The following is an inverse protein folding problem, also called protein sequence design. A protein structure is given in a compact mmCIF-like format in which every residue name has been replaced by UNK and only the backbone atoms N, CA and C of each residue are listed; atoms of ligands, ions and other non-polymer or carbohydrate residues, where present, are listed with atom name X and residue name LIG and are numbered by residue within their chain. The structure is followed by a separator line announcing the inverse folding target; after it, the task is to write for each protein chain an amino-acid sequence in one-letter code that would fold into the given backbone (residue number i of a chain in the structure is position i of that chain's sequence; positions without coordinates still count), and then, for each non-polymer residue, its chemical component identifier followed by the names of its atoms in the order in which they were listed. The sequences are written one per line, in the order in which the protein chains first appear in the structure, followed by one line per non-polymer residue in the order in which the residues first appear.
data_IF_802161313357
#
_entry.id   IF_802161313357
#
_cell.length_a   1.000
_cell.length_b   1.000
_cell.length_c   1.000
_cell.angle_alpha   90.00
_cell.angle_beta   90.00
_cell.angle_gamma   90.00
#
_symmetry.space_group_name_H-M   'P 1'
#
loop_
_entity.id
_entity.type
_entity.pdbx_description
1 polymer ?
#
# COMPACT_ATOMS: atom_id res chain seq x y z
N UNK A 1 12.29 21.85 -23.44
CA UNK A 1 13.03 22.46 -22.28
C UNK A 1 12.66 21.15 -21.22
N UNK A 2 13.79 19.91 -20.99
CA UNK A 2 14.02 18.97 -19.95
C UNK A 2 12.88 19.43 -18.63
N UNK A 3 12.04 18.81 -18.34
CA UNK A 3 11.43 18.78 -17.22
C UNK A 3 12.23 18.59 -16.10
N UNK A 4 12.80 19.53 -15.19
CA UNK A 4 13.37 19.02 -14.12
C UNK A 4 12.03 18.80 -13.11
N UNK A 5 12.69 17.30 -12.27
CA UNK A 5 12.01 17.21 -11.60
C UNK A 5 11.91 18.28 -9.55
N UNK A 6 10.52 18.53 -9.30
CA UNK A 6 10.72 19.49 -8.49
C UNK A 6 10.31 18.68 -7.00
N UNK A 7 10.74 18.94 -5.54
CA UNK A 7 10.42 18.67 -4.58
C UNK A 7 10.40 20.00 -3.43
N UNK A 8 9.84 20.78 -3.93
CA UNK A 8 9.48 21.74 -3.14
C UNK A 8 9.24 22.00 -1.10
N UNK A 9 9.87 22.49 -0.68
CA UNK A 9 10.08 22.05 0.99
C UNK A 9 8.08 21.99 1.51
N UNK A 10 7.34 21.29 1.78
CA UNK A 10 6.65 21.20 2.20
C UNK A 10 6.65 21.76 4.34
N UNK A 11 6.04 22.73 4.85
CA UNK A 11 5.78 22.72 5.78
C UNK A 11 4.42 22.25 6.08
N UNK A 12 4.59 21.15 7.25
CA UNK A 12 3.11 20.63 8.11
C UNK A 12 2.42 22.03 8.82
N UNK A 13 1.07 22.61 8.66
CA UNK A 13 0.23 23.29 9.11
C UNK A 13 -0.33 22.99 10.77
N UNK A 14 -0.21 23.20 11.51
CA UNK A 14 -0.47 23.70 12.93
C UNK A 14 -1.39 22.51 13.35
N UNK A 15 -2.19 22.33 12.66
CA UNK A 15 -3.22 21.27 12.91
C UNK A 15 -2.85 19.93 12.27
N UNK A 16 -2.12 19.66 11.54
CA UNK A 16 -1.22 18.30 11.48
C UNK A 16 -0.56 17.88 12.98
N UNK A 17 0.05 19.10 13.33
CA UNK A 17 1.00 18.71 14.56
C UNK A 17 0.17 18.29 15.31
N UNK A 18 -1.07 19.36 15.79
CA UNK A 18 -2.06 18.24 17.17
C UNK A 18 -2.60 16.87 16.30
N UNK A 19 -2.88 16.97 15.33
CA UNK A 19 -3.52 15.11 14.59
C UNK A 19 -2.46 14.66 15.09
N UNK A 20 -1.26 14.79 14.45
CA UNK A 20 -0.16 13.71 15.19
C UNK A 20 -0.20 13.62 16.71
N UNK A 21 -0.25 14.65 17.65
CA UNK A 21 -0.08 14.48 19.09
C UNK A 21 -1.35 13.05 19.13
N UNK A 22 -2.28 13.52 18.47
CA UNK A 22 -3.66 12.60 18.97
C UNK A 22 -3.43 11.59 18.45
N UNK A 23 -2.98 11.45 17.33
CA UNK A 23 -2.70 10.00 16.37
C UNK A 23 -1.99 9.07 17.38
N UNK A 24 -0.70 9.55 18.06
CA UNK A 24 0.14 8.66 18.80
C UNK A 24 -0.03 8.64 20.18
N UNK A 25 -1.08 9.49 20.47
CA UNK A 25 -1.91 8.99 22.26
C UNK A 25 -2.62 7.60 21.71
N UNK A 26 -3.56 7.87 20.72
CA UNK A 26 -4.41 6.64 20.33
C UNK A 26 -3.37 5.23 20.21
N UNK A 27 -2.27 5.15 19.29
CA UNK A 27 -1.61 4.37 18.81
C UNK A 27 -1.30 4.10 20.40
N UNK A 28 -0.72 4.33 21.13
CA UNK A 28 -0.06 4.30 22.70
C UNK A 28 -0.78 3.77 23.40
N UNK A 29 -2.32 3.89 23.57
CA UNK A 29 -3.35 3.51 23.84
C UNK A 29 -3.44 2.14 23.51
N UNK A 30 -3.57 1.52 22.25
CA UNK A 30 -4.12 0.64 21.82
C UNK A 30 -2.97 -0.47 22.03
N UNK A 31 -1.67 -0.35 21.89
CA UNK A 31 -0.60 -1.12 22.45
C UNK A 31 -0.49 -1.13 23.68
N UNK A 32 -0.76 -0.25 24.88
CA UNK A 32 -1.23 -0.74 26.16
C UNK A 32 -2.32 -1.51 26.65
N UNK A 33 -3.63 -1.67 25.47
CA UNK A 33 -4.31 -2.46 25.53
C UNK A 33 -4.20 -3.80 24.82
N UNK A 34 -3.30 -3.93 24.40
CA UNK A 34 -2.59 -5.36 23.80
C UNK A 34 -3.71 -5.50 22.55
N UNK A 35 -4.26 -4.42 22.04
CA UNK A 35 -4.82 -4.59 20.68
C UNK A 35 -3.40 -4.83 19.37
N UNK A 36 -2.86 -4.41 19.59
CA UNK A 36 -1.44 -4.83 18.55
C UNK A 36 0.11 -4.53 19.47
N UNK A 37 0.98 -5.26 18.82
CA UNK A 37 2.62 -5.07 19.39
C UNK A 37 3.34 -4.35 18.12
N UNK A 38 3.91 -3.71 18.38
CA UNK A 38 4.68 -3.14 17.29
C UNK A 38 5.99 -3.83 16.83
N UNK A 39 6.69 -4.64 17.76
CA UNK A 39 7.65 -5.76 17.61
C UNK A 39 6.64 -6.76 17.10
N UNK A 40 5.38 -7.10 17.05
CA UNK A 40 4.64 -8.36 17.19
C UNK A 40 4.74 -8.63 15.38
N UNK A 41 4.29 -9.94 15.44
CA UNK A 41 3.62 -10.21 14.14
C UNK A 41 2.27 -9.63 13.24
N UNK A 42 1.47 -10.36 12.43
CA UNK A 42 0.25 -9.79 12.20
C UNK A 42 -0.90 -9.73 13.40
N UNK A 43 -1.40 -8.82 13.63
CA UNK A 43 -2.58 -8.85 14.54
C UNK A 43 -3.63 -9.32 14.44
N UNK A 44 -4.36 -10.43 15.36
CA UNK A 44 -5.59 -11.56 15.05
C UNK A 44 -6.49 -10.03 15.04
N UNK A 45 -6.80 -8.91 15.51
CA UNK A 45 -7.38 -7.71 15.47
C UNK A 45 -7.21 -6.68 14.62
N UNK A 46 -6.53 -6.94 13.48
CA UNK A 46 -6.79 -5.87 12.33
C UNK A 46 -8.21 -5.42 12.43
N UNK A 47 -9.25 -6.28 11.76
CA UNK A 47 -10.64 -5.79 11.45
C UNK A 47 -11.10 -4.74 13.00
N UNK A 48 -11.25 -5.36 14.09
CA UNK A 48 -11.24 -4.68 14.97
C UNK A 48 -10.53 -3.07 15.24
N UNK A 49 -9.32 -3.31 14.75
CA UNK A 49 -8.43 -1.91 14.30
C UNK A 49 -8.91 -1.01 13.91
N UNK A 50 -9.21 -1.64 12.62
CA UNK A 50 -10.20 -0.66 11.08
C UNK A 50 -11.66 0.25 11.71
N UNK A 51 -12.03 -0.57 12.38
CA UNK A 51 -13.18 0.28 12.88
C UNK A 51 -13.36 1.21 14.03
N UNK A 52 -12.09 1.52 15.06
CA UNK A 52 -11.31 2.20 15.70
C UNK A 52 -11.05 3.12 15.48
N UNK A 53 -9.88 3.11 14.10
CA UNK A 53 -9.61 3.65 13.31
C UNK A 53 -10.52 4.33 12.34
N UNK A 54 -11.51 4.16 11.77
CA UNK A 54 -12.90 4.51 11.01
C UNK A 54 -13.33 5.49 12.28
N UNK A 55 -13.74 5.07 13.58
CA UNK A 55 -14.55 5.84 14.73
C UNK A 55 -13.49 7.00 14.49
N UNK A 56 -12.68 7.17 14.72
CA UNK A 56 -11.86 8.79 14.56
C UNK A 56 -11.54 9.50 13.12
N UNK A 57 -12.22 9.00 12.20
CA UNK A 57 -12.38 9.62 10.88
C UNK A 57 -10.77 9.78 10.22
N UNK A 58 -10.20 8.49 10.26
CA UNK A 58 -8.84 8.52 9.76
C UNK A 58 -8.70 8.05 8.38
N UNK A 59 -10.08 7.01 8.15
CA UNK A 59 -10.18 6.22 6.58
C UNK A 59 -11.27 6.93 5.90
N UNK A 60 -10.99 7.27 5.13
CA UNK A 60 -11.62 8.08 3.62
C UNK A 60 -11.33 9.54 4.07
N UNK A 61 -10.24 10.27 4.59
CA UNK A 61 -9.87 11.45 5.25
C UNK A 61 -10.09 12.30 4.07
N UNK A 62 -9.73 12.20 3.03
CA UNK A 62 -9.80 13.00 1.62
C UNK A 62 -10.78 13.10 0.60
N UNK A 63 -12.33 12.25 1.34
CA UNK A 63 -13.25 11.86 0.57
C UNK A 63 -14.12 12.71 0.50
N UNK A 64 -15.12 13.25 -0.32
CA UNK A 64 -16.15 13.51 -0.49
C UNK A 64 -17.12 13.38 0.53
N UNK A 65 -17.81 14.55 1.43
CA UNK A 65 -18.52 14.41 2.68
C UNK A 65 -20.09 13.42 1.98
N UNK A 66 -20.32 13.60 1.04
CA UNK A 66 -21.73 13.10 0.18
C UNK A 66 -21.49 11.78 0.63
N UNK A 67 -20.62 11.09 0.30
CA UNK A 67 -20.07 9.28 0.64
C UNK A 67 -19.47 8.90 1.99
N UNK A 68 -19.54 10.04 3.19
CA UNK A 68 -19.24 9.77 4.43
C UNK A 68 -17.78 9.77 4.15
N UNK A 69 -17.06 10.31 3.47
CA UNK A 69 -15.72 10.78 3.86
C UNK A 69 -15.58 12.27 4.81
N UNK A 70 -14.44 12.67 5.30
CA UNK A 70 -14.31 13.55 6.11
C UNK A 70 -13.89 15.51 5.45
N UNK A 71 -13.63 15.09 3.66
CA UNK A 71 -12.76 15.82 3.12
C UNK A 71 -11.79 16.89 3.73
N UNK A 72 -10.70 16.24 4.39
CA UNK A 72 -9.66 16.32 5.13
C UNK A 72 -8.58 16.98 3.86
N UNK A 73 -7.14 17.65 4.41
CA UNK A 73 -6.06 17.87 3.54
C UNK A 73 -5.26 16.47 3.24
N UNK A 74 -4.63 16.47 2.02
CA UNK A 74 -3.71 15.43 1.85
C UNK A 74 -2.81 15.03 2.80
N UNK A 75 -2.01 16.78 3.44
CA UNK A 75 -0.99 16.62 4.07
C UNK A 75 -1.59 15.95 5.94
N UNK A 76 -3.21 16.16 6.11
CA UNK A 76 -3.59 15.35 7.27
C UNK A 76 -3.46 13.73 7.24
N UNK A 77 -4.01 13.10 5.96
CA UNK A 77 -3.62 12.08 5.71
C UNK A 77 -2.12 11.05 5.67
N UNK A 78 -1.38 12.52 5.32
CA UNK A 78 -0.25 11.82 5.39
C UNK A 78 0.13 11.51 6.52
N UNK A 79 0.29 12.44 7.17
CA UNK A 79 0.72 12.33 9.00
C UNK A 79 0.03 10.94 9.37
N UNK A 80 -1.29 10.84 9.33
CA UNK A 80 -2.58 9.61 10.11
C UNK A 80 -1.42 8.52 9.71
N UNK A 81 -0.68 8.23 8.03
CA UNK A 81 -0.55 7.18 7.42
C UNK A 81 0.78 6.91 7.99
N UNK A 82 1.46 8.05 7.99
CA UNK A 82 3.19 8.01 8.81
C UNK A 82 3.48 7.86 9.97
N UNK A 83 2.12 8.12 10.65
CA UNK A 83 2.58 7.78 12.05
C UNK A 83 1.99 5.79 12.16
N UNK A 84 0.80 5.79 11.90
CA UNK A 84 0.38 3.96 11.98
C UNK A 84 1.93 3.23 11.54
N UNK A 85 2.12 3.48 10.32
CA UNK A 85 3.01 2.94 9.75
C UNK A 85 4.65 2.76 10.61
N UNK A 86 4.58 4.01 11.48
CA UNK A 86 5.85 3.95 11.84
C UNK A 86 5.68 3.43 13.53
N UNK A 87 4.72 3.12 14.20
CA UNK A 87 4.64 1.61 14.94
C UNK A 87 3.66 0.91 14.45
N UNK A 88 3.85 0.45 13.35
CA UNK A 88 3.67 -0.66 12.78
C UNK A 88 2.20 -1.41 12.77
N UNK A 89 1.02 -0.40 13.34
CA UNK A 89 -0.06 -0.21 13.21
C UNK A 89 -0.68 -1.66 12.48
N UNK A 90 -1.75 -2.43 12.29
CA UNK A 90 -2.36 -3.34 11.68
C UNK A 90 -3.41 -3.08 10.45
N UNK A 91 -2.81 -1.82 9.76
CA UNK A 91 -3.85 -1.09 8.81
C UNK A 91 -4.09 -2.01 7.59
N UNK A 92 -3.95 -3.55 7.73
CA UNK A 92 -3.87 -3.88 6.41
C UNK A 92 -5.40 -4.20 6.10
N UNK A 93 -6.22 -4.50 6.90
CA UNK A 93 -7.72 -4.32 6.85
C UNK A 93 -8.23 -3.62 6.09
N UNK A 94 -8.00 -2.22 6.18
CA UNK A 94 -8.28 -0.89 5.36
C UNK A 94 -7.25 -0.13 4.31
N UNK A 95 -6.51 -0.53 4.40
CA UNK A 95 -5.57 0.49 3.55
C UNK A 95 -5.61 -0.10 2.36
N UNK A 96 -6.02 -0.96 1.61
CA UNK A 96 -6.11 -1.17 0.32
C UNK A 96 -7.31 -0.35 -0.39
N UNK A 97 -8.48 -0.43 0.82
CA UNK A 97 -10.00 0.48 0.32
C UNK A 97 -9.26 1.73 0.60
N UNK A 98 -8.74 2.61 1.48
CA UNK A 98 -8.60 3.54 1.97
C UNK A 98 -7.31 4.45 0.51
N UNK A 99 -6.49 3.63 0.30
CA UNK A 99 -5.21 3.90 -0.44
C UNK A 99 -5.78 3.72 -1.95
N UNK A 100 -6.53 2.81 -2.75
CA UNK A 100 -6.69 2.44 -4.05
C UNK A 100 -8.04 2.28 -4.14
N UNK A 101 -9.07 1.11 -3.85
CA UNK A 101 -10.53 0.81 -4.27
C UNK A 101 -11.33 1.75 -3.73
N UNK A 102 -11.14 2.55 -2.83
CA UNK A 102 -12.41 3.81 -2.82
C UNK A 102 -12.17 4.76 -3.62
N UNK A 103 -11.03 5.51 -3.57
CA UNK A 103 -10.45 6.77 -4.70
C UNK A 103 -10.93 5.74 -6.09
N UNK A 104 -10.76 4.46 -6.36
CA UNK A 104 -11.46 4.15 -8.06
C UNK A 104 -12.78 3.86 -7.80
N UNK A 105 -13.93 3.40 -7.02
CA UNK A 105 -14.84 3.41 -6.88
C UNK A 105 -15.74 4.95 -6.79
N UNK A 106 -14.71 6.29 -6.10
CA UNK A 106 -15.08 7.23 -6.21
C UNK A 106 -15.52 7.86 -7.10
N UNK A 107 -14.63 8.04 -7.71
CA UNK A 107 -14.15 8.29 -9.76
C UNK A 107 -14.92 7.84 -10.28
N UNK A 108 -14.74 6.47 -10.71
CA UNK A 108 -15.74 5.64 -11.73
C UNK A 108 -16.38 4.29 -11.25
N UNK A 109 -16.61 4.38 -10.02
CA UNK A 109 -17.82 3.27 -9.78
C UNK A 109 -19.33 4.26 -10.11
N UNK A 110 -20.56 2.96 -10.14
CA UNK A 110 -21.78 3.62 -10.16
C UNK A 110 -22.22 4.29 -9.02
N UNK A 111 -22.72 5.29 -8.90
CA UNK A 111 -23.92 5.93 -7.78
C UNK A 111 -24.67 5.07 -6.95
N UNK A 112 -25.46 4.27 -7.04
CA UNK A 112 -25.42 3.14 -6.32
C UNK A 112 -24.41 2.61 -5.11
N UNK A 113 -23.46 1.98 -6.26
CA UNK A 113 -22.26 1.23 -4.92
C UNK A 113 -21.52 2.47 -4.42
N UNK A 114 -20.98 3.54 -5.09
CA UNK A 114 -20.92 4.60 -4.19
C UNK A 114 -21.18 4.74 -2.78
N UNK A 115 -22.69 4.76 -3.09
CA UNK A 115 -23.70 5.31 -2.18
C UNK A 115 -23.93 4.10 -0.83
N UNK A 116 -23.41 2.68 -1.24
CA UNK A 116 -23.16 1.80 -0.34
C UNK A 116 -21.94 1.31 0.00
N UNK A 117 -21.14 1.34 -0.50
CA UNK A 117 -19.90 0.73 -0.57
C UNK A 117 -19.01 1.84 0.29
N UNK A 118 -19.20 2.95 -0.07
CA UNK A 118 -18.12 4.31 0.74
C UNK A 118 -18.00 4.48 2.23
N UNK A 119 -19.50 4.47 2.25
CA UNK A 119 -19.49 4.77 4.04
C UNK A 119 -19.12 3.85 4.85
N UNK A 120 -19.61 2.15 4.49
CA UNK A 120 -18.83 1.14 5.10
C UNK A 120 -17.24 1.03 4.84
N UNK A 121 -16.22 1.29 3.80
CA UNK A 121 -15.19 1.34 3.88
C UNK A 121 -14.71 2.72 4.91
N UNK A 122 -15.29 3.80 4.75
CA UNK A 122 -15.20 5.28 5.90
C UNK A 122 -15.06 4.30 7.30
N UNK A 123 -16.18 3.68 7.50
CA UNK A 123 -16.30 2.89 8.82
C UNK A 123 -15.11 1.58 9.56
N UNK A 124 -14.42 1.59 8.52
CA UNK A 124 -13.56 0.75 8.66
C UNK A 124 -14.19 -1.12 8.99
N UNK A 125 -15.35 -1.27 8.26
CA UNK A 125 -15.94 -2.23 8.12
C UNK A 125 -15.82 -3.50 7.09
N UNK A 126 -15.14 -3.12 5.91
CA UNK A 126 -14.88 -3.53 4.65
C UNK A 126 -13.26 -3.74 4.47
N UNK A 127 -13.29 -4.89 4.13
CA UNK A 127 -11.57 -5.23 3.96
C UNK A 127 -11.76 -5.46 2.21
N UNK A 128 -10.84 -5.05 1.49
CA UNK A 128 -10.51 -5.13 -0.13
C UNK A 128 -9.41 -6.07 -0.37
N UNK A 129 -9.14 -6.16 -1.39
CA UNK A 129 -8.08 -6.96 -2.38
C UNK A 129 -7.91 -6.16 -3.28
N UNK A 130 -7.14 -6.36 -4.83
CA UNK A 130 -6.78 -6.37 -5.73
C UNK A 130 -6.56 -7.13 -6.42
N UNK A 131 -7.11 -7.25 -7.61
CA UNK A 131 -6.78 -8.81 -8.29
C UNK A 131 -6.63 -8.31 -9.77
N UNK A 132 -4.89 -7.84 -10.25
CA UNK A 132 -4.66 -7.26 -11.16
C UNK A 132 -3.69 -8.71 -11.89
N UNK A 133 -2.64 -8.87 -11.07
CA UNK A 133 -1.69 -10.27 -11.62
C UNK A 133 -2.22 -11.21 -12.06
N UNK A 134 -2.07 -11.84 -13.08
CA UNK A 134 -1.75 -13.62 -13.28
C UNK A 134 -1.01 -14.65 -14.02
N UNK A 135 -0.87 -16.09 -13.42
CA UNK A 135 0.77 -16.64 -13.66
C UNK A 135 1.18 -16.06 -14.70
N UNK A 136 0.87 -16.12 -15.88
CA UNK A 136 1.23 -14.82 -16.93
C UNK A 136 1.54 -13.70 -16.81
N UNK A 137 1.37 -12.93 -16.07
CA UNK A 137 0.90 -11.97 -16.57
C UNK A 137 0.92 -10.72 -15.44
N UNK A 138 2.47 -10.35 -15.03
CA UNK A 138 2.42 -9.23 -14.04
C UNK A 138 2.80 -7.99 -14.63
N UNK A 139 3.97 -7.41 -14.62
CA UNK A 139 4.51 -5.99 -15.30
C UNK A 139 3.81 -5.90 -16.62
N UNK A 140 3.49 -7.17 -17.02
CA UNK A 140 2.99 -6.72 -18.46
C UNK A 140 1.52 -6.95 -18.41
N UNK A 141 0.73 -6.52 -17.85
CA UNK A 141 -0.51 -6.06 -17.02
C UNK A 141 -1.80 -6.46 -17.92
N UNK A 142 -1.50 -6.11 -19.73
CA UNK A 142 -1.67 -6.33 -20.90
C UNK A 142 -2.24 -7.54 -21.33
N UNK A 143 -1.45 -8.52 -20.86
CA UNK A 143 -1.59 -9.63 -21.32
C UNK A 143 -2.62 -10.99 -20.16
N UNK A 144 -3.44 -10.07 -19.50
CA UNK A 144 -4.14 -10.53 -18.29
C UNK A 144 -5.29 -11.57 -19.62
N UNK A 145 -5.39 -12.22 -19.06
CA UNK A 145 -6.35 -13.53 -19.45
C UNK A 145 -8.11 -13.55 -18.63
N UNK A 146 -7.74 -13.35 -17.30
CA UNK A 146 -9.17 -13.89 -17.08
C UNK A 146 -10.35 -13.66 -17.15
N UNK A 147 -11.07 -13.95 -17.98
CA UNK A 147 -12.31 -13.31 -18.65
C UNK A 147 -13.47 -13.24 -18.46
N UNK A 148 -13.91 -12.09 -18.36
CA UNK A 148 -15.63 -11.68 -17.81
C UNK A 148 -16.09 -11.05 -19.20
N UNK A 149 -17.21 -12.54 -19.32
CA UNK A 149 -18.54 -12.70 -20.62
C UNK A 149 -19.60 -12.34 -20.27
N UNK A 150 -20.23 -11.31 -21.18
CA UNK A 150 -21.64 -10.14 -20.94
C UNK A 150 -22.42 -11.45 -20.55
N UNK A 151 -23.55 -11.86 -19.78
CA UNK A 151 -24.69 -12.40 -19.63
C UNK A 151 -25.89 -11.40 -19.03
N UNK A 152 -27.06 -12.01 -18.93
CA UNK A 152 -28.41 -11.54 -18.60
C UNK A 152 -27.74 -10.51 -17.30
N UNK A 153 -27.99 -9.34 -17.03
CA UNK A 153 -28.13 -8.38 -15.92
C UNK A 153 -26.93 -8.81 -15.48
N UNK A 154 -25.68 -8.93 -16.00
CA UNK A 154 -24.00 -9.06 -15.64
C UNK A 154 -23.26 -9.67 -16.14
N UNK A 155 -22.22 -10.33 -15.47
CA UNK A 155 -21.12 -10.88 -16.06
C UNK A 155 -20.71 -11.81 -15.51
N UNK A 156 -20.13 -13.12 -16.62
CA UNK A 156 -19.65 -14.54 -15.84
C UNK A 156 -18.03 -14.46 -15.89
N UNK A 157 -17.75 -14.46 -15.01
CA UNK A 157 -16.21 -14.38 -14.79
C UNK A 157 -15.32 -15.82 -14.66
N UNK A 158 -14.57 -16.04 -15.18
CA UNK A 158 -13.28 -17.07 -15.52
C UNK A 158 -12.53 -17.10 -15.61
N UNK A 159 -11.27 -17.69 -14.91
CA UNK A 159 -10.00 -17.90 -14.89
C UNK A 159 -9.41 -17.58 -13.38
N UNK A 160 -8.25 -16.90 -13.01
CA UNK A 160 -7.70 -17.22 -12.23
C UNK A 160 -6.47 -15.95 -11.85
N UNK A 161 -6.68 -15.15 -10.61
CA UNK A 161 -5.47 -14.08 -10.43
C UNK A 161 -4.45 -14.51 -9.61
N UNK A 162 -3.45 -14.06 -9.04
CA UNK A 162 -2.12 -14.22 -8.41
C UNK A 162 -1.38 -13.24 -7.54
N UNK A 163 -0.78 -13.55 -6.82
CA UNK A 163 -0.64 -12.60 -5.74
C UNK A 163 -1.46 -11.47 -5.07
N UNK A 164 -2.18 -12.15 -4.94
CA UNK A 164 -3.68 -11.11 -4.72
C UNK A 164 -3.77 -10.72 -3.13
N UNK A 165 -3.22 -9.63 -2.58
CA UNK A 165 -2.60 -9.58 -1.41
C UNK A 165 -3.68 -9.78 -0.63
N UNK A 166 -4.05 -10.70 0.65
CA UNK A 166 -5.23 -10.68 1.93
C UNK A 166 -6.47 -10.88 1.28
N UNK A 167 -6.46 -11.57 0.24
CA UNK A 167 -7.87 -12.02 -0.96
C UNK A 167 -8.76 -13.14 0.57
N UNK A 168 -7.84 -13.57 1.09
CA UNK A 168 -8.61 -14.83 2.14
C UNK A 168 -9.81 -14.34 3.59
N UNK A 169 -9.07 -12.40 3.40
CA UNK A 169 -10.27 -11.55 4.08
C UNK A 169 -10.96 -10.63 3.92
N UNK A 170 -10.63 -10.43 2.36
CA UNK A 170 -11.28 -9.36 1.51
C UNK A 170 -13.28 -9.34 1.31
N UNK A 171 -13.67 -8.95 1.47
CA UNK A 171 -15.43 -9.10 1.20
C UNK A 171 -15.48 -8.76 -0.28
N UNK A 172 -14.47 -7.72 -0.89
CA UNK A 172 -14.51 -7.32 -2.49
C UNK A 172 -13.29 -7.05 -2.96
N UNK A 173 -12.78 -7.64 -3.92
CA UNK A 173 -11.81 -7.04 -5.37
C UNK A 173 -12.07 -6.36 -5.69
N UNK A 174 -11.20 -5.20 -6.15
CA UNK A 174 -11.47 -4.61 -7.79
C UNK A 174 -10.45 -5.98 -8.57
N UNK A 175 -10.87 -6.20 -9.57
CA UNK A 175 -10.28 -6.73 -10.44
C UNK A 175 -10.56 -6.70 -11.91
N UNK A 176 -9.16 -6.46 -12.45
CA UNK A 176 -8.75 -6.17 -13.91
C UNK A 176 -9.11 -7.60 -14.50
N UNK A 177 -10.48 -7.53 -15.66
CA UNK A 177 -10.75 -8.72 -16.23
C UNK A 177 -10.76 -8.20 -18.13
N UNK A 178 -10.42 -9.17 -18.93
CA UNK A 178 -10.42 -9.46 -20.02
C UNK A 178 -12.03 -9.15 -20.23
N UNK A 179 -12.60 -8.19 -21.12
CA UNK A 179 -14.35 -8.07 -21.66
C UNK A 179 -14.01 -8.60 -23.01
N UNK A 180 -13.13 -7.98 -24.07
CA UNK A 180 -12.61 -8.30 -25.23
C UNK A 180 -11.06 -8.48 -25.70
N UNK A 181 -10.83 -9.10 -26.59
CA UNK A 181 -9.23 -8.85 -27.43
C UNK A 181 -9.14 -8.06 -27.34
N UNK A 182 -7.36 -7.76 -27.37
CA UNK A 182 -6.65 -7.00 -27.65
C UNK A 182 -7.17 -6.47 -29.52
N UNK A 183 -6.94 -5.13 -29.47
CA UNK A 183 -6.35 -5.27 -31.37
C UNK A 183 -4.77 -4.83 -31.74
N UNK A 184 -4.52 -5.33 -32.88
CA UNK A 184 -2.76 -5.39 -33.71
C UNK A 184 -2.48 -3.78 -32.75
N UNK A 185 -3.35 -2.47 -33.29
CA UNK A 185 -3.30 -1.10 -33.09
C UNK A 185 -2.74 -0.89 -31.49
N UNK A 186 -3.83 -1.96 -30.90
CA UNK A 186 -4.41 -0.94 -29.36
C UNK A 186 -4.01 -2.85 -27.96
N UNK A 187 -3.11 -2.97 -27.88
CA UNK A 187 -2.47 -3.42 -27.16
C UNK A 187 -3.08 -3.92 -25.63
N UNK A 188 -3.75 -2.36 -24.93
CA UNK A 188 -4.38 -1.92 -23.65
C UNK A 188 -6.08 -2.49 -24.08
N UNK A 189 -6.56 -2.42 -25.20
CA UNK A 189 -7.72 -2.55 -25.27
C UNK A 189 -8.52 -3.84 -24.71
N UNK A 190 -9.63 -3.61 -24.54
CA UNK A 190 -10.21 -4.86 -24.21
C UNK A 190 -10.12 -5.32 -22.75
N UNK A 191 -9.47 -4.30 -21.68
CA UNK A 191 -9.95 -4.72 -20.37
C UNK A 191 -10.63 -3.78 -19.41
N UNK A 192 -11.51 -3.92 -18.64
CA UNK A 192 -12.08 -3.41 -17.64
C UNK A 192 -12.38 -4.16 -16.29
N UNK A 193 -12.21 -2.68 -14.98
CA UNK A 193 -12.39 -3.09 -14.30
C UNK A 193 -13.81 -3.32 -13.57
N UNK A 194 -13.73 -4.43 -12.28
CA UNK A 194 -15.12 -4.95 -11.64
C UNK A 194 -14.92 -5.00 -10.51
N UNK A 195 -15.91 -4.78 -10.03
CA UNK A 195 -15.99 -4.93 -8.24
C UNK A 195 -17.12 -5.90 -8.00
N UNK A 196 -15.66 -7.37 -7.41
CA UNK A 196 -16.39 -8.20 -7.50
C UNK A 196 -16.07 -8.59 -5.44
N UNK A 197 -17.20 -9.38 -5.37
CA UNK A 197 -17.56 -10.19 -4.00
C UNK A 197 -17.69 -11.58 -3.66
N UNK A 198 -15.96 -11.36 -2.58
CA UNK A 198 -15.20 -12.43 -2.62
C UNK A 198 -15.92 -13.46 -1.73
N UNK A 199 -17.15 -13.59 -1.52
CA UNK A 199 -18.17 -14.67 -1.49
C UNK A 199 -19.03 -15.41 -1.61
N UNK A 200 -18.67 -14.39 -2.89
CA UNK A 200 -19.77 -15.52 -4.36
C UNK A 200 -19.28 -16.48 -4.38
N UNK A 201 -19.87 -17.64 -5.32
CA UNK A 201 -20.45 -18.89 -5.42
C UNK A 201 -19.55 -18.95 -6.59
N UNK A 202 -18.75 -19.82 -6.85
CA UNK A 202 -17.52 -19.99 -7.68
C UNK A 202 -16.38 -19.50 -7.55
N UNK A 203 -15.92 -18.92 -6.21
CA UNK A 203 -14.34 -18.57 -6.11
C UNK A 203 -13.84 -19.12 -5.31
N UNK A 204 -12.54 -19.71 -5.47
CA UNK A 204 -11.76 -20.62 -4.87
C UNK A 204 -10.46 -19.73 -4.71
N UNK A 205 -10.23 -20.03 -3.13
CA UNK A 205 -8.83 -18.53 -2.89
C UNK A 205 -7.52 -19.84 -2.32
N UNK A 206 -6.89 -19.74 -2.61
CA UNK A 206 -5.36 -20.73 -2.23
C UNK A 206 -4.74 -19.69 -1.91
N UNK A 207 -3.93 -19.87 -0.45
CA UNK A 207 -3.18 -19.76 -0.23
C UNK A 207 -1.36 -19.94 -0.95
N UNK A 208 -0.67 -18.73 -0.50
CA UNK A 208 0.86 -18.99 -0.71
C UNK A 208 1.35 -18.23 0.00
N UNK A 209 1.96 -18.95 0.85
CA UNK A 209 3.05 -18.87 2.42
C UNK A 209 4.06 -18.10 1.54
N UNK A 210 4.80 -16.93 2.07
CA UNK A 210 6.05 -16.20 1.79
C UNK A 210 6.98 -16.58 2.97
N UNK A 211 8.26 -15.67 2.16
CA UNK A 211 9.74 -16.43 3.16
C UNK A 211 9.34 -16.16 4.54
N UNK A 212 8.55 -15.24 5.34
CA UNK A 212 8.36 -15.01 6.43
C UNK A 212 7.45 -16.02 7.39
N UNK A 213 6.74 -17.23 6.44
CA UNK A 213 6.14 -18.12 6.78
C UNK A 213 4.55 -17.55 6.86
N UNK A 214 4.31 -16.06 6.14
CA UNK A 214 2.96 -15.85 6.82
C UNK A 214 2.39 -15.85 5.42
N UNK A 215 0.97 -16.20 5.51
CA UNK A 215 0.01 -15.97 4.56
C UNK A 215 -0.10 -14.74 4.41
N UNK A 216 0.09 -14.43 3.30
CA UNK A 216 -0.13 -13.05 2.55
C UNK A 216 -0.69 -12.53 1.89
N UNK A 217 -0.13 -13.77 0.67
CA UNK A 217 -0.96 -13.93 -0.66
C UNK A 217 -1.75 -15.05 -1.36
N UNK A 218 -2.52 -14.83 -1.87
CA UNK A 218 -3.58 -16.08 -2.65
C UNK A 218 -3.37 -16.13 -3.89
N UNK A 219 -3.37 -17.27 -4.68
CA UNK A 219 -4.32 -17.44 -5.79
C UNK A 219 -5.83 -17.85 -5.82
N UNK A 220 -6.92 -16.97 -6.37
CA UNK A 220 -8.14 -16.36 -6.88
C UNK A 220 -8.11 -17.25 -8.02
N UNK A 221 -8.93 -17.89 -7.42
CA UNK A 221 -9.54 -18.92 -9.04
C UNK A 221 -11.24 -18.43 -9.01
N UNK A 222 -11.73 -18.16 -9.99
CA UNK A 222 -12.59 -17.84 -10.77
C UNK A 222 -13.57 -18.63 -11.61
N UNK A 223 -14.55 -19.63 -11.03
CA UNK A 223 -15.39 -20.60 -12.05
C UNK A 223 -16.71 -20.23 -11.80
N UNK A 224 -17.59 -19.53 -13.49
CA UNK A 224 -18.75 -19.08 -13.17
C UNK A 224 -19.58 -18.37 -12.53
N UNK A 225 -18.31 -17.07 -12.28
CA UNK A 225 -18.85 -16.24 -11.00
C UNK A 225 -19.22 -15.31 -11.58
N UNK A 226 -20.49 -14.84 -11.28
CA UNK A 226 -21.65 -13.73 -11.75
C UNK A 226 -21.37 -12.57 -11.12
N UNK A 227 -21.13 -11.45 -11.66
CA UNK A 227 -20.58 -10.01 -11.57
C UNK A 227 -22.10 -9.17 -12.00
N UNK A 228 -22.85 -8.50 -10.83
CA UNK A 228 -23.93 -7.70 -11.65
C UNK A 228 -23.01 -6.58 -12.48
N UNK A 229 -23.74 -6.31 -13.23
CA UNK A 229 -23.63 -5.05 -14.26
C UNK A 229 -23.32 -3.50 -13.43
N UNK A 230 -24.10 -3.51 -12.14
CA UNK A 230 -23.99 -2.41 -11.28
C UNK A 230 -22.38 -2.20 -11.00
N UNK A 231 -21.74 -3.37 -11.10
CA UNK A 231 -20.48 -3.64 -10.47
C UNK A 231 -19.25 -3.32 -11.09
N UNK A 232 -19.72 -2.94 -12.42
CA UNK A 232 -19.06 -2.75 -13.23
C UNK A 232 -18.30 -1.44 -13.45
N UNK A 233 -16.88 -0.84 -13.13
CA UNK A 233 -16.57 -0.04 -12.75
C UNK A 233 -15.99 0.67 -14.41
N UNK A 234 -16.60 2.55 -14.30
CA UNK A 234 -15.90 2.78 -15.36
C UNK A 234 -16.72 2.44 -16.36
N UNK A 235 -16.00 2.60 -18.04
CA UNK A 235 -16.27 2.13 -18.93
C UNK A 235 -16.03 0.75 -19.59
N UNK A 236 -16.74 -0.36 -19.97
CA UNK A 236 -16.20 -1.44 -20.70
C UNK A 236 -15.05 -1.00 -21.88
N UNK A 237 -13.62 -2.17 -21.68
CA UNK A 237 -12.70 -1.93 -22.45
C UNK A 237 -11.61 -0.68 -22.00
N UNK A 238 -12.00 0.11 -21.44
CA UNK A 238 -11.20 1.42 -20.91
C UNK A 238 -10.14 1.29 -19.34
N UNK A 239 -10.21 0.19 -19.15
CA UNK A 239 -9.40 0.31 -17.57
C UNK A 239 -8.01 0.86 -17.36
N UNK A 240 -7.62 1.24 -19.04
CA UNK A 240 -6.23 1.83 -18.58
C UNK A 240 -6.50 3.00 -18.23
N UNK A 241 -7.39 3.61 -19.08
CA UNK A 241 -7.50 5.34 -18.88
C UNK A 241 -7.81 5.46 -16.92
N UNK A 242 -8.18 4.37 -16.66
CA UNK A 242 -8.70 4.55 -15.27
C UNK A 242 -7.43 4.57 -14.38
N UNK A 243 -6.79 3.14 -14.93
CA UNK A 243 -5.76 2.65 -13.66
C UNK A 243 -4.47 3.81 -14.04
N UNK A 244 -4.10 4.27 -14.83
CA UNK A 244 -2.96 5.22 -14.88
C UNK A 244 -3.41 6.65 -14.32
N UNK A 245 -4.53 7.16 -13.65
CA UNK A 245 -4.53 8.37 -12.80
C UNK A 245 -4.36 7.82 -11.76
N UNK A 246 -4.02 6.70 -10.78
CA UNK A 246 -4.33 6.72 -9.62
C UNK A 246 -2.96 6.10 -8.85
N UNK A 247 -1.67 5.68 -10.12
CA UNK A 247 -0.57 5.52 -9.54
C UNK A 247 0.25 6.49 -9.06
N UNK A 248 -0.31 7.66 -9.34
CA UNK A 248 0.88 8.58 -8.65
C UNK A 248 0.24 8.93 -6.68
N UNK A 249 -0.97 8.54 -6.49
CA UNK A 249 -1.32 8.21 -5.30
C UNK A 249 -0.71 7.48 -4.54
N UNK A 250 -0.54 5.78 -5.09
CA UNK A 250 -0.03 4.91 -4.55
C UNK A 250 1.60 4.63 -4.67
N UNK A 251 2.28 5.31 -5.28
CA UNK A 251 3.92 5.54 -5.42
C UNK A 251 4.54 6.20 -4.52
N UNK A 252 4.14 7.39 -3.60
CA UNK A 252 4.50 8.45 -2.82
C UNK A 252 4.31 8.60 -1.56
N UNK A 253 3.29 7.50 -0.72
CA UNK A 253 3.17 7.25 0.60
C UNK A 253 4.61 6.89 1.34
N UNK A 254 4.15 7.02 2.53
CA UNK A 254 5.28 6.96 3.63
C UNK A 254 5.05 4.91 3.73
N UNK A 255 4.27 4.38 3.00
CA UNK A 255 4.50 2.58 2.94
C UNK A 255 5.57 2.37 1.83
N UNK A 256 5.86 3.43 1.64
CA UNK A 256 7.20 2.73 0.44
C UNK A 256 8.69 3.37 0.85
N UNK A 257 8.67 3.78 2.00
CA UNK A 257 9.94 3.58 2.90
C UNK A 257 9.97 3.31 4.34
N UNK A 258 8.92 2.92 4.85
CA UNK A 258 8.77 2.63 6.19
C UNK A 258 8.99 1.05 6.53
N UNK A 259 8.57 0.61 5.25
CA UNK A 259 8.48 -0.97 5.48
C UNK A 259 9.34 -1.59 6.47
N UNK A 260 10.36 -1.18 6.66
CA UNK A 260 11.78 -1.42 6.93
C UNK A 260 12.22 -0.96 8.09
N UNK A 261 11.90 0.09 8.47
CA UNK A 261 12.13 0.88 9.78
C UNK A 261 12.18 -0.07 11.46
N UNK A 262 11.49 -0.92 11.08
CA UNK A 262 11.64 -1.15 12.55
C UNK A 262 12.82 -1.61 13.15
N UNK A 263 13.85 -2.29 11.67
CA UNK A 263 15.10 -2.95 12.20
C UNK A 263 15.97 -1.62 12.68
N UNK A 264 15.64 -0.52 12.39
CA UNK A 264 16.65 0.79 12.77
C UNK A 264 16.04 0.93 14.01
N UNK A 265 14.77 0.68 14.32
CA UNK A 265 14.37 1.36 15.80
C UNK A 265 14.87 0.58 16.43
N UNK A 266 14.97 -1.24 16.27
CA UNK A 266 15.39 -1.69 17.53
C UNK A 266 16.69 -2.04 17.55
N UNK A 267 17.55 -1.68 16.28
CA UNK A 267 19.02 -1.70 16.31
C UNK A 267 19.31 -0.35 17.48
N UNK A 268 18.26 0.84 17.33
CA UNK A 268 19.08 2.09 18.02
C UNK A 268 18.34 1.79 19.39
N UNK A 269 17.80 0.71 20.03
CA UNK A 269 17.16 0.37 21.17
C UNK A 269 18.35 -0.18 21.67
N UNK A 270 19.12 -1.36 21.13
CA UNK A 270 20.20 -2.57 21.62
C UNK A 270 21.74 -1.61 21.60
N UNK A 271 21.70 -0.76 20.49
CA UNK A 271 23.13 -0.39 20.45
C UNK A 271 23.03 0.52 22.10
N UNK A 272 21.34 1.59 22.60
CA UNK A 272 21.84 2.68 23.66
C UNK A 272 22.49 3.72 23.67
N UNK A 273 22.51 4.39 24.59
CA UNK A 273 23.01 6.13 24.39
C UNK A 273 23.96 6.07 23.95
N UNK A 274 25.35 4.96 24.16
CA UNK A 274 26.45 5.53 23.71
C UNK A 274 26.68 4.47 23.08
N UNK A 275 27.08 4.90 21.77
CA UNK A 275 27.05 4.22 20.69
C UNK A 275 28.87 4.14 20.35
N UNK A 276 29.05 3.26 19.89
CA UNK A 276 30.56 3.39 19.11
C UNK A 276 30.73 4.26 17.58
N UNK A 277 31.89 5.10 17.50
CA UNK A 277 31.84 5.99 16.42
C UNK A 277 31.14 5.20 15.17
N UNK A 278 31.06 4.30 14.61
CA UNK A 278 30.96 3.44 13.69
C UNK A 278 29.23 3.69 13.60
N UNK A 279 28.81 3.06 14.58
CA UNK A 279 27.49 2.83 15.02
C UNK A 279 27.18 4.76 14.79
N UNK A 280 27.53 5.32 15.17
CA UNK A 280 26.87 6.39 15.41
C UNK A 280 26.82 7.01 13.79
N UNK A 281 28.13 7.03 13.37
CA UNK A 281 28.10 7.25 11.66
C UNK A 281 27.04 6.77 11.05
N UNK A 282 26.82 5.48 11.45
CA UNK A 282 25.69 4.80 10.68
C UNK A 282 24.75 4.36 10.60
N UNK A 283 23.75 4.81 12.06
CA UNK A 283 22.94 5.23 12.51
C UNK A 283 22.33 6.60 11.80
N UNK A 284 23.13 7.79 11.84
CA UNK A 284 23.29 9.10 11.62
C UNK A 284 22.75 9.25 9.85
N UNK A 285 23.53 7.99 9.02
CA UNK A 285 23.13 8.16 7.73
C UNK A 285 22.33 7.68 7.17
N UNK A 286 21.71 6.63 7.87
CA UNK A 286 20.25 6.04 7.77
C UNK A 286 19.42 6.72 7.81
N UNK A 287 19.40 7.88 9.64
CA UNK A 287 18.57 8.87 9.85
C UNK A 287 18.39 9.94 8.49
N UNK A 288 19.76 10.23 7.74
CA UNK A 288 19.73 11.15 6.86
C UNK A 288 18.87 10.72 5.77
N UNK A 289 18.86 9.54 5.28
CA UNK A 289 18.49 8.92 3.47
C UNK A 289 16.35 9.04 4.22
N UNK A 290 16.60 8.51 5.61
CA UNK A 290 14.57 8.67 6.40
C UNK A 290 14.35 9.85 5.92
N UNK A 291 15.00 11.01 6.46
CA UNK A 291 14.78 12.77 6.65
C UNK A 291 14.75 13.25 4.96
N UNK A 292 15.56 12.30 4.10
CA UNK A 292 15.30 12.87 2.77
C UNK A 292 14.16 12.39 2.33
N UNK A 293 14.27 11.10 2.73
CA UNK A 293 12.68 10.17 1.69
C UNK A 293 11.39 11.03 2.66
N UNK A 294 11.57 11.49 3.93
CA UNK A 294 10.26 11.97 4.15
C UNK A 294 9.97 13.44 3.35
N UNK A 295 10.97 14.26 3.65
CA UNK A 295 10.64 15.82 2.60
C UNK A 295 10.31 15.26 1.20
N UNK A 296 10.73 14.17 0.52
CA UNK A 296 10.33 14.13 -1.25
C UNK A 296 8.86 13.51 -0.57
N UNK A 297 8.47 12.74 0.13
CA UNK A 297 7.53 12.29 -0.15
C UNK A 297 6.02 12.93 0.46
N UNK A 298 6.56 13.74 1.59
CA UNK A 298 5.64 15.55 1.97
C UNK A 298 5.25 16.22 0.62
N UNK A 299 6.58 16.56 -0.28
CA UNK A 299 6.66 17.15 -1.11
C UNK A 299 5.63 16.58 -2.32
N UNK A 300 5.69 15.85 -2.48
CA UNK A 300 4.59 15.25 -3.67
C UNK A 300 3.12 14.84 -2.61
N UNK A 301 2.80 15.00 -1.89
CA UNK A 301 1.92 15.13 -0.83
C UNK A 301 1.27 16.40 -1.17
N UNK A 302 2.22 17.46 -0.45
CA UNK A 302 1.48 18.65 -1.37
C UNK A 302 1.15 19.29 -2.71
N UNK A 303 2.26 18.47 -3.31
CA UNK A 303 1.73 18.51 -5.22
C UNK A 303 -0.14 17.87 -5.22
N UNK A 304 0.10 16.81 -4.51
CA UNK A 304 -1.24 16.29 -4.70
C UNK A 304 -2.39 16.80 -4.29
N UNK A 305 -2.07 17.89 -2.74
CA UNK A 305 -3.60 18.84 -2.57
C UNK A 305 -3.38 19.91 -2.92
N UNK A 306 -2.34 20.18 -4.08
CA UNK A 306 -2.68 21.55 -4.54
C UNK A 306 -3.21 21.02 -6.14
N UNK A 307 -3.66 19.70 -6.45
CA UNK A 307 -4.20 19.23 -8.22
C UNK A 307 -3.44 18.87 -8.46
N UNK A 308 -2.28 18.96 -8.57
CA UNK A 308 -1.37 18.66 -9.42
C UNK A 308 -1.18 16.80 -9.46
N UNK A 309 -0.30 15.88 -10.46
CA UNK A 309 -0.61 14.73 -11.06
C UNK A 309 1.36 14.24 -11.06
N UNK A 310 1.77 14.23 -9.76
CA UNK A 310 3.25 13.87 -9.50
C UNK A 310 3.98 12.76 -10.21
N UNK A 311 3.40 11.87 -11.10
CA UNK A 311 4.01 10.60 -11.68
C UNK A 311 5.38 10.48 -11.65
N UNK A 312 6.02 11.71 -11.70
CA UNK A 312 7.48 10.97 -11.87
C UNK A 312 8.00 11.48 -10.49
N UNK A 313 7.50 11.96 -10.24
CA UNK A 313 8.36 12.53 -8.67
C UNK A 313 7.87 11.51 -7.64
N UNK A 314 6.27 11.10 -7.78
CA UNK A 314 6.03 9.62 -6.86
C UNK A 314 6.88 8.69 -7.68
N UNK A 315 7.27 8.16 -8.57
CA UNK A 315 7.58 7.04 -9.04
C UNK A 315 9.62 6.91 -8.72
N UNK A 316 9.86 8.54 -8.36
CA UNK A 316 11.40 9.00 -8.11
C UNK A 316 11.09 8.21 -6.49
N UNK A 317 10.34 9.05 -5.63
CA UNK A 317 10.33 8.25 -4.26
C UNK A 317 9.78 7.12 -4.07
N UNK A 318 9.45 6.33 -5.02
CA UNK A 318 9.17 5.18 -4.30
C UNK A 318 10.39 4.03 -5.10
N UNK A 319 11.28 4.77 -6.07
CA UNK A 319 13.01 4.02 -6.38
C UNK A 319 13.54 4.18 -5.45
N UNK A 320 13.96 5.26 -4.77
CA UNK A 320 14.79 5.65 -4.00
C UNK A 320 14.01 5.19 -2.80
N UNK A 321 12.94 4.78 -2.11
CA UNK A 321 12.48 4.51 -1.20
C UNK A 321 12.48 2.76 -1.14
N UNK A 322 12.69 1.85 -2.14
CA UNK A 322 12.57 0.92 -2.14
C UNK A 322 14.35 0.15 -2.05
N UNK A 323 14.90 1.36 -2.75
CA UNK A 323 16.63 0.63 -2.61
C UNK A 323 16.84 0.75 -1.18
N UNK A 324 16.24 1.98 -0.46
CA UNK A 324 16.80 2.48 1.30
C UNK A 324 16.26 0.97 1.75
N UNK A 325 15.06 0.62 1.92
CA UNK A 325 13.83 -0.53 2.34
C UNK A 325 15.09 -2.31 2.02
N UNK A 326 15.44 -2.20 0.73
CA UNK A 326 16.20 -3.51 0.63
C UNK A 326 17.45 -3.36 1.60
N UNK A 327 17.98 -2.72 1.56
CA UNK A 327 19.50 -2.34 1.92
C UNK A 327 20.06 -2.22 3.45
N UNK A 328 18.84 -1.75 3.84
CA UNK A 328 18.25 -1.02 5.70
C UNK A 328 18.33 -2.75 6.34
N UNK A 329 18.16 -3.64 6.13
CA UNK A 329 18.46 -5.14 6.94
C UNK A 329 19.69 -5.32 6.77
N UNK A 330 20.75 -5.50 5.73
CA UNK A 330 22.04 -5.63 6.13
C UNK A 330 23.17 -4.44 6.57
N UNK A 331 22.29 -3.14 6.54
CA UNK A 331 23.11 -2.30 7.32
C UNK A 331 22.84 -2.48 8.55
N UNK A 332 21.69 -2.72 8.69
CA UNK A 332 21.42 -2.86 10.62
C UNK A 332 22.04 -3.93 10.91
N UNK A 333 22.24 -5.21 10.56
CA UNK A 333 22.80 -6.58 10.78
C UNK A 333 24.55 -6.16 11.42
N UNK A 334 25.15 -5.38 10.30
CA UNK A 334 26.58 -5.16 9.90
C UNK A 334 26.84 -3.89 11.33
N UNK A 335 25.83 -3.28 11.92
CA UNK A 335 25.86 -2.30 13.20
C UNK A 335 25.54 -2.53 14.48
N UNK A 336 24.29 -4.13 14.44
CA UNK A 336 24.41 -4.70 15.53
C UNK A 336 25.61 -4.79 16.24
N UNK A 337 25.46 -4.56 17.93
CA UNK A 337 26.63 -5.31 18.79
C UNK A 337 26.76 -6.48 18.31
N UNK A 338 28.26 -6.91 18.55
CA UNK A 338 28.81 -8.35 18.63
C UNK A 338 28.56 -8.77 19.67
N UNK A 339 27.77 -10.24 19.63
CA UNK A 339 27.55 -10.47 21.05
C UNK A 339 28.60 -11.19 21.90
N UNK A 340 28.95 -10.69 22.61
CA UNK A 340 29.78 -11.72 23.11
C UNK A 340 29.06 -13.00 24.05
N UNK A 341 29.85 -13.65 24.89
CA UNK A 341 29.16 -15.36 25.04
C UNK A 341 28.11 -15.12 26.24
N UNK A 342 27.60 -13.73 27.01
CA UNK A 342 26.79 -13.92 27.98
C UNK A 342 25.38 -14.19 27.75
N UNK A 343 24.86 -14.55 28.26
CA UNK A 343 23.08 -15.11 28.21
C UNK A 343 22.41 -14.42 27.30
N UNK A 344 21.49 -14.79 26.62
CA UNK A 344 20.81 -13.89 25.54
C UNK A 344 19.68 -13.14 27.21
N UNK A 345 19.74 -11.64 27.17
CA UNK A 345 18.59 -11.21 27.95
C UNK A 345 17.31 -10.64 26.76
N UNK A 346 16.27 -10.85 27.29
CA UNK A 346 14.70 -10.92 26.85
C UNK A 346 14.40 -9.35 26.20
N UNK A 347 15.08 -8.63 25.95
CA UNK A 347 15.92 -7.47 25.15
C UNK A 347 16.29 -8.25 23.82
N UNK A 348 16.88 -8.80 23.55
CA UNK A 348 17.76 -9.21 22.53
C UNK A 348 16.93 -9.71 21.10
N UNK A 349 15.45 -10.60 21.77
CA UNK A 349 14.75 -11.43 20.83
C UNK A 349 13.95 -10.10 20.28
N UNK A 350 13.51 -9.18 20.43
CA UNK A 350 12.69 -8.10 19.69
C UNK A 350 13.58 -7.76 18.37
N UNK A 351 15.08 -7.34 19.04
CA UNK A 351 16.15 -7.27 17.79
C UNK A 351 15.88 -8.15 16.53
N UNK A 352 16.48 -9.37 16.99
CA UNK A 352 16.27 -10.84 16.06
C UNK A 352 15.38 -10.91 15.19
N UNK A 353 13.87 -10.94 15.86
CA UNK A 353 12.86 -10.72 15.17
C UNK A 353 12.63 -9.87 14.14
N UNK A 354 12.37 -8.18 14.59
CA UNK A 354 12.43 -7.37 13.67
C UNK A 354 13.57 -7.61 12.32
N UNK A 355 15.09 -7.49 12.67
CA UNK A 355 15.87 -8.04 11.92
C UNK A 355 15.75 -9.05 11.29
N UNK A 356 14.89 -10.04 11.43
CA UNK A 356 14.91 -11.38 10.32
C UNK A 356 13.41 -11.60 9.80
N UNK A 357 12.32 -10.66 10.40
CA UNK A 357 11.26 -9.75 9.61
C UNK A 357 11.53 -9.14 8.78
N UNK A 358 12.56 -7.64 8.87
CA UNK A 358 12.61 -7.21 7.94
C UNK A 358 13.88 -7.70 7.01
N UNK A 359 14.88 -8.39 6.97
CA UNK A 359 15.38 -8.98 6.07
C UNK A 359 14.24 -10.06 4.86
N UNK A 360 13.59 -10.99 5.27
CA UNK A 360 12.36 -11.83 4.85
C UNK A 360 11.79 -11.17 3.58
N UNK A 361 11.08 -10.04 4.19
CA UNK A 361 10.35 -8.86 3.51
C UNK A 361 11.07 -8.05 2.20
N UNK A 362 12.19 -7.77 2.30
CA UNK A 362 12.92 -7.01 1.94
C UNK A 362 13.05 -6.94 0.31
N UNK A 363 13.10 -8.71 -0.13
CA UNK A 363 13.20 -9.01 -1.78
C UNK A 363 11.79 -8.12 -2.40
N UNK A 364 10.04 -8.60 -2.00
CA UNK A 364 9.12 -8.17 -2.60
C UNK A 364 9.35 -6.87 -2.93
N UNK A 365 9.72 -5.96 -1.87
CA UNK A 365 9.47 -4.71 -1.84
C UNK A 365 9.97 -3.78 -3.30
N UNK A 366 10.72 -4.13 -4.08
CA UNK A 366 10.85 -4.18 -5.39
C UNK A 366 9.93 -3.96 -6.48
N UNK A 367 8.78 -5.66 -6.39
CA UNK A 367 8.05 -5.66 -7.33
C UNK A 367 6.66 -5.08 -7.36
N UNK A 368 6.32 -4.51 -5.60
CA UNK A 368 4.87 -3.99 -5.08
C UNK A 368 4.67 -2.37 -5.60
N UNK A 369 3.62 -2.25 -6.68
CA UNK A 369 3.25 -1.23 -6.64
C UNK A 369 4.46 -0.40 -8.43
N UNK A 370 4.07 -1.19 -9.09
CA UNK A 370 5.13 -1.28 -10.03
C UNK A 370 7.15 -2.02 -9.87
N UNK A 371 7.95 -2.91 -10.59
CA UNK A 371 9.17 -2.71 -10.47
C UNK A 371 10.05 -1.59 -10.69
N UNK A 372 11.23 -1.64 -10.70
CA UNK A 372 11.97 -0.47 -10.62
C UNK A 372 12.65 -0.22 -12.06
N UNK A 373 12.36 -1.53 -12.57
CA UNK A 373 12.37 -0.91 -14.32
C UNK A 373 11.28 -0.21 -14.75
N UNK A 374 10.02 -0.78 -14.44
CA UNK A 374 8.81 -0.29 -14.73
C UNK A 374 8.68 1.54 -14.46
N UNK A 375 9.03 1.70 -13.36
CA UNK A 375 9.45 3.42 -12.43
C UNK A 375 10.22 3.88 -13.13
N UNK A 376 11.66 3.56 -13.28
CA UNK A 376 12.76 4.25 -14.24
C UNK A 376 12.19 4.24 -15.52
N UNK A 377 11.54 3.50 -16.46
CA UNK A 377 11.15 3.91 -17.74
C UNK A 377 9.96 5.10 -17.55
N UNK A 378 9.18 5.45 -16.37
CA UNK A 378 8.49 6.53 -16.35
C UNK A 378 8.65 7.67 -16.21
N UNK A 379 10.29 7.50 -14.93
CA UNK A 379 10.80 8.40 -15.20
C UNK A 379 11.94 9.22 -16.23
N UNK A 380 12.44 8.05 -17.11
CA UNK A 380 13.40 8.49 -18.37
C UNK A 380 12.37 8.79 -19.47
N UNK A 381 10.92 8.57 -18.99
CA UNK A 381 10.29 9.55 -20.32
C UNK A 381 9.75 10.53 -20.26
N UNK A 382 9.37 10.62 -18.68
CA UNK A 382 9.81 12.56 -18.09
C UNK A 382 10.51 13.53 -18.64
N UNK A 383 11.84 12.89 -18.66
CA UNK A 383 13.10 13.48 -18.25
C UNK A 383 13.01 13.79 -20.41
N UNK A 384 12.50 12.97 -21.02
CA UNK A 384 12.13 13.30 -22.67
C UNK A 384 13.77 12.06 -23.18
N UNK A 385 13.97 11.10 -22.53
CA UNK A 385 14.92 9.73 -22.96
C UNK A 385 14.33 8.97 -24.12
N UNK A 386 13.30 9.25 -23.69
CA UNK A 386 12.05 7.90 -24.42
C UNK A 386 11.07 8.36 -25.42
#
# INVERSE_FOLDING_TARGET
MANTFQFDPVELPPECKELRKEVRAFLKQEIEAGTFSPGGGRSENAALFAKKVGARGWIGMTWPKEYGGHGRTQLERYVVTEEMLAHRAPTRHYSTADRQSGPVLLRYGQEEVKREIIPRIVSGELCFCIGLSEPNSGSDVFAASTRATKTDGGWLVNGRKIWTSNAHNADYMIGLLRTSNPTPENRRHGLTQFLVAMKSKGITIRPIINLTGAHDFNEVVFDDVFVPDSHMIGEVDQAWKQASAELAYERSGPDRWLETLQGLVELVRVVGPEPSERQAEGIGREVAHLATMRRMSLSVAGMLQAGKTPAAEASIVKDLGTNFEQALPNKVRLMAPVRGDSAPDSNDDRFEQALNYTTLIAPKLTIQGGTREILRGIIARDLGLR
#
